data_IF_289853601150
#
_entry.id   IF_289853601150
#
_cell.length_a   1.000
_cell.length_b   1.000
_cell.length_c   1.000
_cell.angle_alpha   90.00
_cell.angle_beta   90.00
_cell.angle_gamma   90.00
#
_symmetry.space_group_name_H-M   'P 1'
#
loop_
_entity.id
_entity.type
_entity.pdbx_description
1 polymer ?
#
# COMPACT_ATOMS: atom_id res chain seq x y z
N UNK A 1 -10.16 10.92 -2.42
CA UNK A 1 -9.99 9.52 -1.43
C UNK A 1 -8.39 8.96 -1.01
N UNK A 2 -8.42 9.04 -0.27
CA UNK A 2 -7.76 8.14 0.60
C UNK A 2 -7.25 6.91 -0.61
N UNK A 3 -5.70 6.51 -0.99
CA UNK A 3 -5.23 5.27 -1.17
C UNK A 3 -4.66 4.35 0.05
N UNK A 4 -5.68 3.04 -0.81
CA UNK A 4 -5.40 1.81 0.78
C UNK A 4 -4.26 1.27 -0.21
N UNK A 5 -3.03 0.57 -0.53
CA UNK A 5 -2.12 -0.38 -0.83
C UNK A 5 -1.75 -1.48 -0.09
N UNK A 6 -2.32 -2.76 -0.20
CA UNK A 6 -1.63 -4.54 0.32
C UNK A 6 -1.11 -4.67 -0.26
N UNK A 7 -0.32 -5.55 0.65
CA UNK A 7 0.98 -6.32 0.19
C UNK A 7 0.16 -7.92 0.07
N UNK A 8 0.18 -8.07 -1.50
CA UNK A 8 -0.59 -9.50 -1.44
C UNK A 8 0.73 -10.97 -1.61
N UNK A 9 1.81 -9.73 -1.79
CA UNK A 9 3.05 -11.37 -1.87
C UNK A 9 3.85 -11.73 -0.65
N UNK A 10 4.23 -12.96 -0.90
CA UNK A 10 4.81 -13.74 0.40
C UNK A 10 6.28 -12.95 0.83
N UNK A 11 6.74 -11.62 0.44
CA UNK A 11 7.82 -11.11 0.34
C UNK A 11 7.85 -9.57 1.26
N UNK A 12 8.69 -9.05 1.54
CA UNK A 12 8.30 -7.80 1.87
C UNK A 12 8.79 -7.07 0.75
N UNK A 13 8.33 -5.96 0.33
CA UNK A 13 7.32 -4.73 -0.99
C UNK A 13 8.42 -3.82 -0.42
N UNK A 14 9.32 -2.88 -1.15
CA UNK A 14 9.35 -1.57 -1.29
C UNK A 14 8.63 -0.83 -2.73
N UNK A 15 8.02 0.01 -1.97
CA UNK A 15 7.59 0.61 -3.08
C UNK A 15 7.67 1.65 -3.04
N UNK A 16 7.95 2.64 -4.32
CA UNK A 16 8.58 4.04 -4.34
C UNK A 16 7.02 4.87 -4.57
N UNK A 17 7.29 6.26 -3.79
CA UNK A 17 5.81 7.10 -3.89
C UNK A 17 6.79 8.08 -4.66
N UNK A 18 5.92 8.79 -5.05
CA UNK A 18 6.22 9.70 -6.15
C UNK A 18 6.75 11.30 -5.35
N UNK A 19 6.57 11.59 -4.03
CA UNK A 19 7.16 12.25 -3.12
C UNK A 19 9.07 11.79 -2.94
N UNK A 20 9.31 10.99 -3.55
CA UNK A 20 10.37 9.94 -2.84
C UNK A 20 10.68 9.00 -2.14
N UNK A 21 9.58 9.19 -0.67
CA UNK A 21 9.45 8.30 -0.30
C UNK A 21 9.19 6.87 -0.56
N UNK A 22 9.76 6.12 0.95
CA UNK A 22 9.78 4.71 0.32
C UNK A 22 8.65 4.10 1.44
N UNK A 23 8.04 3.20 0.75
CA UNK A 23 6.78 2.60 1.67
C UNK A 23 7.17 0.83 1.87
N UNK A 24 7.51 0.97 2.86
CA UNK A 24 7.61 -1.17 3.22
C UNK A 24 6.15 -1.96 3.71
N UNK A 25 6.12 -2.62 2.91
CA UNK A 25 5.08 -3.45 3.61
C UNK A 25 5.55 -5.13 3.39
N UNK A 26 5.06 -5.48 4.99
CA UNK A 26 5.56 -7.04 5.30
C UNK A 26 4.66 -7.69 4.49
N UNK A 27 4.84 -9.12 4.39
CA UNK A 27 3.57 -10.03 3.37
C UNK A 27 2.37 -9.67 4.28
N UNK A 28 1.42 -9.54 3.26
CA UNK A 28 0.14 -9.26 4.04
C UNK A 28 -0.25 -7.80 4.38
N UNK A 29 0.24 -6.88 5.27
CA UNK A 29 0.34 -5.97 5.57
C UNK A 29 -0.23 -4.52 4.57
N UNK A 30 -0.90 -3.67 5.05
CA UNK A 30 -1.55 -2.93 4.60
C UNK A 30 -1.41 -1.60 4.84
N UNK A 31 -0.80 -0.71 4.30
CA UNK A 31 -0.78 0.86 4.44
C UNK A 31 -2.06 1.52 3.42
N UNK A 32 -2.56 2.42 4.41
CA UNK A 32 -3.57 3.00 4.42
C UNK A 32 -3.33 4.47 4.56
N UNK A 33 -4.48 5.39 4.00
CA UNK A 33 -4.51 6.86 4.05
C UNK A 33 -3.26 7.61 3.50
N UNK A 34 -2.88 6.99 2.40
CA UNK A 34 -1.96 7.58 1.41
C UNK A 34 -2.65 8.58 0.44
N UNK A 35 -2.06 9.58 0.05
CA UNK A 35 -2.75 10.95 -0.88
C UNK A 35 -2.22 10.25 -2.14
N UNK A 36 -3.88 9.82 -3.07
CA UNK A 36 -3.98 9.73 -4.25
C UNK A 36 -2.69 10.31 -5.31
N UNK A 37 -1.40 11.53 -5.16
CA UNK A 37 -1.12 12.24 -5.84
C UNK A 37 0.30 11.22 -5.55
N UNK A 38 0.28 10.73 -4.74
CA UNK A 38 1.64 9.86 -4.27
C UNK A 38 1.53 8.45 -5.27
N UNK A 39 0.33 7.99 -5.60
CA UNK A 39 0.35 6.56 -6.25
C UNK A 39 -0.01 6.76 -7.68
N UNK A 40 0.01 7.86 -7.87
CA UNK A 40 -0.36 8.51 -9.22
C UNK A 40 0.31 8.16 -10.61
N UNK A 41 -0.24 8.00 -11.57
CA UNK A 41 0.23 7.29 -12.59
C UNK A 41 2.13 6.53 -12.27
N UNK A 42 2.04 6.45 -11.34
CA UNK A 42 3.45 5.73 -10.51
C UNK A 42 3.65 3.79 -11.66
N UNK A 43 4.14 3.85 -12.41
CA UNK A 43 4.25 3.04 -13.26
C UNK A 43 5.11 1.37 -12.69
N UNK A 44 5.76 1.78 -11.41
CA UNK A 44 6.26 0.55 -10.39
C UNK A 44 5.33 0.25 -9.86
N UNK A 45 4.37 0.99 -9.37
CA UNK A 45 3.05 -0.05 -8.52
C UNK A 45 2.02 -0.45 -9.51
N UNK A 46 2.28 -0.28 -10.70
CA UNK A 46 0.89 -0.54 -11.68
C UNK A 46 1.18 -2.04 -12.26
N UNK A 47 2.90 -2.10 -12.38
CA UNK A 47 3.20 -3.29 -12.59
C UNK A 47 3.23 -4.25 -11.42
N UNK A 48 3.39 -3.73 -10.20
CA UNK A 48 3.01 -4.65 -9.39
C UNK A 48 1.94 -5.07 -9.11
N UNK A 49 0.55 -4.07 -9.37
CA UNK A 49 -0.74 -4.70 -9.14
C UNK A 49 -1.01 -5.84 -10.32
N UNK A 50 -0.48 -5.50 -11.61
CA UNK A 50 -0.55 -6.11 -12.27
C UNK A 50 -0.35 -7.70 -12.61
N UNK A 51 0.79 -8.13 -11.68
CA UNK A 51 1.02 -9.04 -11.19
C UNK A 51 0.64 -9.58 -9.97
N UNK A 52 -0.01 -8.90 -9.56
CA UNK A 52 -0.41 -9.31 -8.19
C UNK A 52 -0.01 -9.45 -6.91
N UNK A 53 1.07 -8.49 -7.02
CA UNK A 53 1.92 -8.22 -5.67
C UNK A 53 1.60 -7.46 -4.52
N UNK A 54 0.58 -6.20 -5.32
CA UNK A 54 0.38 -5.41 -4.21
C UNK A 54 -1.61 -5.36 -4.94
N UNK A 55 -2.31 -4.88 -3.65
CA UNK A 55 -3.86 -4.37 -4.25
C UNK A 55 -3.84 -3.22 -3.89
N UNK A 56 -4.74 -2.03 -4.62
CA UNK A 56 -4.40 -0.91 -4.57
C UNK A 56 -6.20 -0.35 -4.73
N UNK A 57 -6.56 0.13 -3.16
CA UNK A 57 -8.16 0.28 -3.10
C UNK A 57 -8.02 1.68 -2.57
N UNK A 58 -9.07 2.62 -3.33
CA UNK A 58 -9.25 3.80 -3.49
C UNK A 58 -10.87 3.88 -1.91
N UNK A 59 -10.40 4.61 -1.12
CA UNK A 59 -10.90 4.40 -0.13
C UNK A 59 -11.67 5.58 0.25
N UNK A 60 -12.91 5.77 0.78
CA UNK A 60 -13.60 6.75 1.52
C UNK A 60 -13.83 6.89 2.58
N UNK A 61 -13.37 5.87 3.29
CA UNK A 61 -13.31 5.86 4.90
C UNK A 61 -11.80 6.53 5.42
N UNK A 62 -11.53 7.22 6.45
CA UNK A 62 -10.67 8.11 6.80
C UNK A 62 -9.93 7.31 7.34
N UNK A 63 -8.17 6.91 7.57
CA UNK A 63 -7.25 5.76 7.68
C UNK A 63 -8.01 5.03 9.07
N UNK A 64 -8.51 4.28 9.55
CA UNK A 64 -8.39 3.41 10.28
C UNK A 64 -7.10 2.62 10.30
N UNK A 65 -6.14 3.36 11.18
CA UNK A 65 -4.84 2.86 11.61
C UNK A 65 -5.20 1.77 12.36
N UNK A 66 -4.60 0.49 11.94
CA UNK A 66 -4.82 -0.48 12.47
C UNK A 66 -3.92 -1.11 13.00
N UNK A 67 -3.52 -0.96 14.38
CA UNK A 67 -2.48 -0.88 15.56
C UNK A 67 -2.94 -2.47 15.75
N UNK A 68 -1.22 -3.31 14.95
CA UNK A 68 -1.41 -4.70 15.25
C UNK A 68 -0.86 -4.71 17.01
N UNK A 69 -1.67 -5.86 17.50
CA UNK A 69 -0.92 -7.09 18.51
C UNK A 69 -2.24 -7.73 19.01
N UNK A 70 -2.08 -8.77 19.24
CA UNK A 70 -1.51 -9.70 19.39
C UNK A 70 -1.52 -10.32 20.76
N UNK A 71 -1.72 -11.95 20.91
CA UNK A 71 -1.65 -12.94 21.73
C UNK A 71 -2.92 -12.73 23.08
N UNK A 72 -3.34 -13.84 23.10
CA UNK A 72 -4.05 -14.54 24.04
C UNK A 72 -5.00 -16.09 24.26
#
# INVERSE_FOLDING_TARGET
MPINITNRSKQLLVIPLNSGATLHLAPGEEAGGIDPIETKNNSTLEKMAQRGWVSVAETDEAPKAKRGRGRG
#
